data_IF_600485498812
#
_entry.id   IF_600485498812
#
_cell.length_a   1.000
_cell.length_b   1.000
_cell.length_c   1.000
_cell.angle_alpha   90.00
_cell.angle_beta   90.00
_cell.angle_gamma   90.00
#
_symmetry.space_group_name_H-M   'P 1'
#
loop_
_entity.id
_entity.type
_entity.pdbx_description
1 polymer ?
#
# COMPACT_ATOMS: atom_id res chain seq x y z
N UNK A 1 -22.87 11.09 9.64
CA UNK A 1 -24.36 10.91 8.56
C UNK A 1 -23.79 9.99 7.48
N UNK A 2 -25.21 8.75 7.92
CA UNK A 2 -25.01 8.15 6.68
C UNK A 2 -25.17 8.51 4.86
N UNK A 3 -24.00 7.50 4.36
CA UNK A 3 -23.80 8.09 2.74
C UNK A 3 -23.93 6.67 1.99
N UNK A 4 -24.23 6.76 1.02
CA UNK A 4 -24.19 5.54 -0.20
C UNK A 4 -22.93 6.00 -1.41
N UNK A 5 -21.82 5.59 -0.97
CA UNK A 5 -20.94 5.91 -1.98
C UNK A 5 -21.39 4.90 -3.73
N UNK A 6 -20.86 5.66 -4.24
CA UNK A 6 -21.39 5.22 -5.97
C UNK A 6 -20.17 4.68 -7.12
N UNK A 7 -19.25 6.16 -6.51
CA UNK A 7 -17.95 5.68 -7.43
C UNK A 7 -17.13 5.77 -6.08
N UNK A 8 -15.54 5.72 -6.22
CA UNK A 8 -14.19 5.82 -5.56
C UNK A 8 -13.19 6.75 -6.78
N UNK A 9 -12.43 7.56 -6.53
CA UNK A 9 -11.05 7.92 -6.72
C UNK A 9 -10.05 8.27 -6.06
N UNK A 10 -8.82 7.53 -6.41
CA UNK A 10 -7.68 7.81 -5.44
C UNK A 10 -6.50 8.45 -6.08
N UNK A 11 -5.73 9.56 -5.47
CA UNK A 11 -4.90 10.30 -6.15
C UNK A 11 -3.96 10.50 -5.15
N UNK A 12 -2.58 11.40 -5.53
CA UNK A 12 -1.75 11.14 -4.71
C UNK A 12 -1.19 13.15 -5.21
N UNK A 13 -1.42 13.83 -3.66
CA UNK A 13 -1.30 15.53 -3.77
C UNK A 13 -0.64 15.88 -3.18
N UNK A 14 -0.08 16.54 -3.41
CA UNK A 14 1.22 17.20 -2.54
C UNK A 14 0.38 18.64 -1.49
N UNK A 15 0.65 17.89 -0.61
CA UNK A 15 0.16 19.19 1.03
C UNK A 15 1.63 18.85 1.57
N UNK A 16 1.84 20.31 1.97
CA UNK A 16 3.37 20.73 2.48
C UNK A 16 4.33 20.56 2.34
N UNK A 17 4.39 20.03 0.72
CA UNK A 17 5.54 19.82 0.23
C UNK A 17 5.94 18.13 0.18
N UNK A 18 4.98 17.60 0.88
CA UNK A 18 4.93 15.80 0.86
C UNK A 18 4.05 15.20 0.43
N UNK A 19 3.87 14.26 -0.47
CA UNK A 19 3.07 13.70 -1.76
C UNK A 19 2.03 12.90 -0.47
N UNK A 20 1.03 12.55 -0.66
CA UNK A 20 -0.15 12.04 0.40
C UNK A 20 -1.10 11.52 -0.62
N UNK A 21 -1.65 10.30 -0.04
CA UNK A 21 -2.45 9.84 -0.75
C UNK A 21 -4.30 9.99 -0.82
N UNK A 22 -4.86 10.17 -1.26
CA UNK A 22 -6.49 11.02 -1.20
C UNK A 22 -7.42 10.18 -1.68
N UNK A 23 -8.73 9.27 -1.08
CA UNK A 23 -9.43 8.44 -1.75
C UNK A 23 -10.93 9.11 -1.55
N UNK A 24 -11.18 9.81 -2.57
CA UNK A 24 -12.31 10.64 -2.54
C UNK A 24 -13.50 9.49 -3.07
N UNK A 25 -14.47 9.12 -2.30
CA UNK A 25 -16.06 8.76 -2.42
C UNK A 25 -17.16 9.24 -2.58
N UNK A 26 -17.77 9.41 -3.95
CA UNK A 26 -18.36 10.04 -4.18
C UNK A 26 -19.49 9.31 -3.95
N UNK A 27 -20.99 9.88 -3.91
CA UNK A 27 -22.05 9.36 -3.59
C UNK A 27 -23.47 10.43 -3.16
N UNK A 28 -24.14 9.73 -2.64
CA UNK A 28 -25.34 10.06 -1.88
C UNK A 28 -26.17 9.96 -0.30
N UNK A 29 -26.65 11.36 -0.28
CA UNK A 29 -26.87 11.13 1.51
C UNK A 29 -28.10 10.34 1.14
N UNK A 30 -29.08 10.23 2.47
CA UNK A 30 -30.19 9.46 2.73
C UNK A 30 -31.14 10.59 1.79
N UNK A 31 -31.42 11.67 1.86
CA UNK A 31 -32.10 12.49 1.23
C UNK A 31 -31.95 12.71 -0.46
N UNK A 32 -31.43 12.16 -0.95
CA UNK A 32 -30.91 12.31 -1.85
C UNK A 32 -30.03 13.36 -2.55
N UNK A 33 -29.61 14.15 -1.77
CA UNK A 33 -27.98 15.19 -1.51
C UNK A 33 -26.95 14.59 -2.18
N UNK A 34 -26.15 14.77 -3.25
CA UNK A 34 -24.82 14.16 -3.67
C UNK A 34 -23.74 15.02 -2.92
N UNK A 35 -23.19 13.76 -2.33
CA UNK A 35 -21.72 13.74 -1.11
C UNK A 35 -20.34 14.00 -1.92
N UNK A 36 -19.47 14.42 -0.97
CA UNK A 36 -18.09 13.83 -1.54
C UNK A 36 -17.90 13.39 0.09
N UNK A 37 -16.83 12.38 0.07
CA UNK A 37 -16.07 12.46 1.22
C UNK A 37 -14.74 12.21 0.95
N UNK A 38 -13.69 12.90 1.35
CA UNK A 38 -12.61 12.44 1.16
C UNK A 38 -11.60 12.05 2.39
N UNK A 39 -11.55 11.29 2.30
CA UNK A 39 -10.36 10.18 3.26
C UNK A 39 -8.77 10.38 3.06
N UNK A 40 -8.55 11.29 4.00
CA UNK A 40 -6.85 11.54 4.57
C UNK A 40 -5.94 10.73 5.17
N UNK A 41 -4.68 11.33 5.32
CA UNK A 41 -4.00 10.46 6.37
C UNK A 41 -3.80 9.22 5.90
N UNK A 42 -4.34 8.21 4.53
CA UNK A 42 -3.93 6.77 4.07
C UNK A 42 -2.83 6.89 3.59
N UNK A 43 -2.12 5.83 4.86
CA UNK A 43 -0.45 5.22 4.31
C UNK A 43 -0.99 3.61 3.22
N UNK A 44 -0.02 4.21 2.41
CA UNK A 44 -0.28 3.24 1.31
C UNK A 44 0.75 2.48 1.71
N UNK A 45 0.25 0.86 1.28
CA UNK A 45 1.31 -0.16 1.76
C UNK A 45 1.68 -1.62 0.99
N UNK A 46 2.70 -1.90 1.11
CA UNK A 46 2.79 -3.51 0.24
C UNK A 46 3.80 -4.08 1.35
N UNK A 47 3.56 -5.51 0.61
CA UNK A 47 3.98 -6.57 1.73
C UNK A 47 5.24 -6.93 0.84
N UNK A 48 6.30 -7.45 1.73
CA UNK A 48 7.53 -8.05 1.19
C UNK A 48 8.08 -9.79 2.04
N UNK A 49 7.80 -10.23 1.86
CA UNK A 49 7.75 -11.92 1.66
C UNK A 49 9.43 -12.12 2.89
N UNK A 50 9.24 -12.33 3.81
CA UNK A 50 10.94 -12.81 4.64
C UNK A 50 11.61 -14.08 4.23
N UNK A 51 12.32 -13.98 3.51
CA UNK A 51 13.06 -15.14 3.26
C UNK A 51 13.43 -16.60 4.33
N UNK A 52 13.43 -17.45 4.10
CA UNK A 52 13.33 -18.60 4.66
C UNK A 52 14.29 -19.40 5.81
N UNK A 53 15.22 -18.46 5.47
CA UNK A 53 16.90 -18.34 6.06
C UNK A 53 17.19 -17.19 6.78
N UNK A 54 16.03 -16.19 6.75
CA UNK A 54 16.49 -15.06 7.49
C UNK A 54 15.06 -14.63 8.61
N UNK A 55 15.61 -13.91 9.68
CA UNK A 55 14.81 -13.19 10.71
C UNK A 55 14.01 -12.01 9.63
N UNK A 56 12.92 -11.98 10.19
CA UNK A 56 12.61 -10.78 10.24
C UNK A 56 13.30 -9.48 10.61
N UNK A 57 13.71 -9.74 11.46
CA UNK A 57 15.16 -8.52 12.05
C UNK A 57 16.05 -7.84 10.86
N UNK A 58 16.28 -8.58 10.57
CA UNK A 58 18.07 -9.46 9.16
C UNK A 58 17.60 -8.39 8.02
N UNK A 59 16.30 -9.03 7.54
CA UNK A 59 15.57 -8.73 6.38
C UNK A 59 15.55 -7.04 6.34
N UNK A 60 14.55 -6.72 7.58
CA UNK A 60 13.72 -5.30 7.36
C UNK A 60 15.41 -4.44 7.64
N UNK A 61 16.68 -4.78 8.34
CA UNK A 61 17.95 -4.26 7.91
C UNK A 61 18.16 -3.96 6.70
N UNK A 62 18.05 -4.82 5.87
CA UNK A 62 18.45 -4.87 4.50
C UNK A 62 17.23 -4.08 3.35
N UNK A 63 16.34 -3.99 3.64
CA UNK A 63 14.71 -3.34 3.50
C UNK A 63 15.38 -1.94 3.27
N UNK A 64 15.79 -1.50 4.66
CA UNK A 64 15.93 0.12 5.15
C UNK A 64 17.10 0.24 4.57
N UNK A 65 18.03 -0.06 4.37
CA UNK A 65 19.04 0.51 3.06
C UNK A 65 18.56 0.91 1.76
N UNK A 66 18.27 -0.78 1.49
CA UNK A 66 17.22 -0.15 -0.08
C UNK A 66 16.70 0.83 -0.23
N UNK A 67 15.77 0.88 0.73
CA UNK A 67 14.69 2.12 0.78
C UNK A 67 14.80 3.46 1.30
N UNK A 68 16.12 3.56 2.10
CA UNK A 68 16.83 4.85 2.28
C UNK A 68 17.42 5.92 0.93
N UNK A 69 17.96 5.28 -0.11
CA UNK A 69 18.20 5.47 -1.15
C UNK A 69 17.17 5.79 -2.21
N UNK A 70 15.82 5.21 -1.91
CA UNK A 70 14.33 5.42 -2.87
C UNK A 70 13.70 6.12 -2.44
N UNK A 71 13.23 5.91 -0.98
CA UNK A 71 11.87 6.43 -0.46
C UNK A 71 12.43 7.74 0.56
N UNK A 72 11.98 8.78 1.27
CA UNK A 72 12.17 10.10 1.83
C UNK A 72 11.59 9.26 3.10
N UNK A 73 10.17 8.87 2.96
CA UNK A 73 8.91 8.49 4.46
C UNK A 73 8.26 7.29 3.97
N UNK A 74 9.51 6.63 4.98
CA UNK A 74 8.26 4.72 4.77
C UNK A 74 8.17 4.51 6.38
N UNK A 75 7.29 3.41 6.74
CA UNK A 75 7.58 2.83 7.94
C UNK A 75 6.80 1.04 7.88
N UNK A 76 7.84 0.44 8.53
CA UNK A 76 8.07 -0.60 8.42
C UNK A 76 7.52 -1.37 9.71
N UNK A 77 6.33 -2.96 9.38
CA UNK A 77 5.67 -3.95 10.75
C UNK A 77 6.07 -4.86 9.79
N UNK A 78 6.32 -5.92 11.20
CA UNK A 78 6.06 -7.40 10.98
C UNK A 78 4.40 -7.81 11.22
N UNK A 79 4.46 -8.53 9.97
CA UNK A 79 3.16 -9.50 9.89
C UNK A 79 2.99 -10.82 9.43
N UNK A 80 2.40 -11.76 10.18
CA UNK A 80 2.01 -12.94 9.36
C UNK A 80 0.92 -13.23 8.74
N UNK A 81 1.15 -13.80 7.51
CA UNK A 81 0.10 -13.68 6.07
C UNK A 81 0.01 -15.13 5.92
N UNK A 82 -0.81 -15.79 5.52
CA UNK A 82 -0.48 -16.61 4.47
C UNK A 82 -0.42 -16.01 3.02
N UNK A 83 0.36 -16.63 2.40
CA UNK A 83 1.10 -16.54 0.86
C UNK A 83 -0.31 -16.51 -0.15
N UNK A 84 -0.68 -15.41 -1.10
CA UNK A 84 -1.93 -15.76 -1.83
C UNK A 84 -1.81 -16.67 -3.02
N UNK A 85 -0.42 -17.30 -3.07
CA UNK A 85 -0.06 -18.38 -4.54
C UNK A 85 0.10 -19.61 -3.56
N UNK A 86 -0.64 -20.86 -4.06
CA UNK A 86 -0.29 -22.04 -3.51
C UNK A 86 -1.07 -22.48 -2.32
N UNK A 87 -1.25 -23.86 -1.58
CA UNK A 87 -1.32 -23.97 -0.81
C UNK A 87 -0.63 -24.14 0.76
N UNK A 88 -1.19 -23.04 1.20
CA UNK A 88 -0.15 -23.29 2.52
C UNK A 88 -0.65 -23.49 3.94
N UNK A 89 -0.36 -24.68 4.79
CA UNK A 89 -1.32 -24.79 6.19
C UNK A 89 -0.39 -23.80 7.47
N UNK A 90 0.35 -23.00 7.02
CA UNK A 90 1.30 -22.00 7.65
C UNK A 90 1.30 -20.68 6.96
N UNK A 91 1.11 -20.21 8.42
CA UNK A 91 1.45 -18.47 7.58
C UNK A 91 2.97 -18.07 7.68
N UNK A 92 3.14 -17.65 6.22
CA UNK A 92 4.47 -17.10 6.11
C UNK A 92 5.06 -15.51 6.65
N UNK A 93 6.08 -15.62 7.40
CA UNK A 93 6.49 -13.89 7.98
C UNK A 93 6.47 -12.77 6.55
N UNK A 94 6.23 -11.67 7.09
CA UNK A 94 6.53 -10.50 5.71
C UNK A 94 6.67 -9.29 6.66
N UNK A 95 7.31 -8.53 5.63
CA UNK A 95 7.51 -7.13 7.08
C UNK A 95 6.37 -6.06 5.75
N UNK A 96 5.25 -5.49 6.36
CA UNK A 96 4.66 -4.58 5.72
C UNK A 96 5.18 -3.45 5.39
N UNK A 97 5.19 -2.47 4.41
CA UNK A 97 5.70 -1.27 3.89
C UNK A 97 5.23 -0.40 3.86
N UNK A 98 4.70 0.88 4.83
CA UNK A 98 3.84 2.01 4.62
C UNK A 98 4.66 3.26 4.29
N UNK A 99 4.00 3.71 2.73
CA UNK A 99 4.30 4.84 2.03
C UNK A 99 3.45 6.04 1.86
N UNK A 100 3.78 7.13 2.48
CA UNK A 100 2.57 8.41 2.27
C UNK A 100 2.35 8.59 0.77
N UNK A 101 2.65 8.19 -0.33
CA UNK A 101 1.56 8.00 -1.01
C UNK A 101 2.21 7.16 -2.51
N UNK A 102 1.24 7.35 -3.70
CA UNK A 102 0.95 5.51 -5.01
C UNK A 102 2.49 5.69 -5.26
N UNK A 103 2.71 7.13 -5.80
CA UNK A 103 4.45 7.26 -6.80
C UNK A 103 5.15 6.86 -5.42
N UNK A 104 5.60 6.89 -4.61
CA UNK A 104 6.40 6.22 -2.84
C UNK A 104 6.09 4.69 -2.69
N UNK A 105 5.69 4.32 -2.80
CA UNK A 105 4.72 2.78 -2.89
C UNK A 105 5.42 2.31 -4.56
N UNK A 106 5.17 2.56 -5.39
CA UNK A 106 5.63 2.48 -6.44
C UNK A 106 7.42 2.07 -7.17
N UNK A 107 8.07 3.58 -6.41
CA UNK A 107 9.16 3.35 -6.38
C UNK A 107 9.95 2.23 -5.15
N UNK A 108 9.24 2.32 -4.16
CA UNK A 108 9.82 1.17 -3.15
C UNK A 108 9.32 -0.17 -3.48
N UNK A 109 8.42 -0.25 -4.44
CA UNK A 109 8.51 -1.73 -4.90
C UNK A 109 9.26 -2.45 -5.60
N UNK A 110 9.81 -1.27 -6.74
CA UNK A 110 10.74 -1.24 -8.06
C UNK A 110 11.96 -1.80 -7.19
N UNK A 111 13.02 -0.84 -6.19
CA UNK A 111 14.07 -0.94 -5.49
C UNK A 111 14.26 -2.16 -4.70
N UNK A 112 13.12 -2.92 -4.70
CA UNK A 112 13.08 -4.01 -3.57
C UNK A 112 12.99 -5.16 -4.75
N UNK A 113 12.19 -5.50 -5.58
CA UNK A 113 12.39 -6.06 -6.77
C UNK A 113 13.50 -6.00 -7.36
N UNK A 114 14.38 -5.09 -7.90
CA UNK A 114 15.64 -5.03 -8.01
C UNK A 114 16.72 -5.64 -7.16
N UNK A 115 16.38 -5.89 -6.39
CA UNK A 115 17.47 -6.53 -5.05
C UNK A 115 16.56 -7.58 -5.04
N UNK A 116 16.02 -9.02 -6.15
CA UNK A 116 15.54 -10.09 -5.82
C UNK A 116 14.63 -10.28 -4.49
N UNK A 117 14.19 -9.40 -3.79
CA UNK A 117 13.39 -9.62 -2.87
C UNK A 117 11.76 -9.98 -3.56
N UNK A 118 11.15 -10.84 -2.95
CA UNK A 118 9.61 -10.86 -3.45
C UNK A 118 8.47 -10.27 -2.76
N UNK A 119 7.88 -10.09 -3.16
CA UNK A 119 6.71 -8.45 -2.86
C UNK A 119 4.96 -8.98 -2.96
N UNK A 120 4.53 -8.75 -2.50
CA UNK A 120 2.99 -9.43 -2.48
C UNK A 120 1.95 -7.91 -2.34
N UNK A 121 0.77 -7.75 -2.37
CA UNK A 121 0.16 -6.60 -2.27
C UNK A 121 0.90 -5.78 -3.08
N UNK A 122 1.45 -5.69 -4.08
CA UNK A 122 2.18 -5.43 -4.69
C UNK A 122 1.84 -4.54 -6.27
N UNK A 123 0.27 -4.30 -6.37
CA UNK A 123 -0.23 -3.66 -7.90
C UNK A 123 0.15 -2.29 -8.12
N UNK A 124 1.00 -2.17 -9.55
CA UNK A 124 1.50 -1.08 -9.73
C UNK A 124 0.73 0.44 -9.99
N UNK A 125 -0.57 -0.35 -10.24
CA UNK A 125 -1.80 0.20 -10.64
C UNK A 125 -3.27 -0.09 -9.84
N UNK A 126 -3.97 1.03 -9.62
CA UNK A 126 -5.40 0.08 -9.64
C UNK A 126 -6.21 0.11 -10.96
N UNK A 127 -6.33 -0.74 -11.26
CA UNK A 127 -7.25 -0.74 -12.50
C UNK A 127 -8.86 -1.34 -12.04
N UNK A 128 -9.46 -0.59 -11.53
CA UNK A 128 -10.68 -0.50 -11.76
C UNK A 128 -11.44 -0.93 -12.94
N UNK A 129 -12.21 -2.37 -13.01
CA UNK A 129 -12.51 -2.16 -14.17
C UNK A 129 -14.26 -2.43 -13.95
N UNK A 130 -14.70 -1.39 -14.78
CA UNK A 130 -16.14 -0.90 -14.67
C UNK A 130 -16.78 -1.89 -15.72
N UNK A 131 -17.63 -3.00 -15.16
CA UNK A 131 -18.19 -3.65 -15.80
C UNK A 131 -19.68 -2.34 -16.04
N UNK A 132 -20.11 -2.42 -16.84
CA UNK A 132 -21.54 -1.73 -17.27
C UNK A 132 -22.56 -2.33 -17.79
#
# INVERSE_FOLDING_TARGET
>A
IPFMAIENEGSSEKINRTYCYILCLYGHLINGQKALVTLKDIWVFFDILVPNDESPDECETKIRDILSGSVKTFSVKHIKAFPFHDYYTKKKSYLRIYTNSTGGRKTAIKAVQDNNFETASDDLYSFYHKIA
#
